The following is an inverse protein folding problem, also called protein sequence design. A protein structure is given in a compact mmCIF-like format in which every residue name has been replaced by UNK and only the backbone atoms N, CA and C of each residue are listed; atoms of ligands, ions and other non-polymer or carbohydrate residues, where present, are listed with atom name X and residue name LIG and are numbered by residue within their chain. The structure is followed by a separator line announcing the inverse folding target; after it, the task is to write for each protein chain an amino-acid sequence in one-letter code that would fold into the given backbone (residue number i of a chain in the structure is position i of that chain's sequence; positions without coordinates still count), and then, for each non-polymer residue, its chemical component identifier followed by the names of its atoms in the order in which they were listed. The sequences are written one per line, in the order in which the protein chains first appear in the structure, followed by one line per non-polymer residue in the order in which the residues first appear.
data_IF_565724024952
#
_entry.id   IF_565724024952
#
_cell.length_a   1.000
_cell.length_b   1.000
_cell.length_c   1.000
_cell.angle_alpha   90.00
_cell.angle_beta   90.00
_cell.angle_gamma   90.00
#
_symmetry.space_group_name_H-M   'P 1'
#
loop_
_entity.id
_entity.type
_entity.pdbx_description
1 polymer ?
#
# COMPACT_ATOMS: atom_id res chain seq x y z
N UNK A 1 -16.02 13.53 10.95
CA UNK A 1 -14.58 14.17 11.26
C UNK A 1 -14.18 12.81 10.08
N UNK A 2 -13.27 13.42 8.68
CA UNK A 2 -12.99 12.73 8.09
C UNK A 2 -11.26 12.48 8.44
N UNK A 3 -10.81 11.00 7.95
CA UNK A 3 -9.50 11.25 8.03
C UNK A 3 -8.63 11.52 6.93
N UNK A 4 -7.60 11.82 6.80
CA UNK A 4 -6.65 12.63 5.79
C UNK A 4 -5.49 11.76 5.37
N UNK A 5 -4.75 12.04 4.76
CA UNK A 5 -3.06 11.26 4.95
C UNK A 5 -2.13 12.11 4.06
N UNK A 6 -1.45 12.92 4.73
CA UNK A 6 -0.51 14.28 3.79
C UNK A 6 0.99 13.12 3.55
N UNK A 7 1.56 13.48 2.10
CA UNK A 7 2.63 13.00 1.94
C UNK A 7 3.63 14.38 1.56
N UNK A 8 4.41 14.57 2.61
CA UNK A 8 5.19 15.67 2.41
C UNK A 8 6.45 14.95 1.47
N UNK A 9 7.14 15.88 0.29
CA UNK A 9 8.53 15.20 0.12
C UNK A 9 9.12 16.26 -0.17
N UNK A 10 10.68 15.90 0.09
CA UNK A 10 11.73 17.18 0.03
C UNK A 10 12.58 16.27 -1.13
N UNK A 11 13.18 17.45 -2.23
CA UNK A 11 13.79 16.76 -3.14
C UNK A 11 15.23 17.14 -3.21
N UNK A 12 16.33 16.19 -2.61
CA UNK A 12 17.04 16.34 -2.40
C UNK A 12 17.55 15.21 -0.91
N UNK A 13 18.48 14.39 -1.05
CA UNK A 13 18.49 13.43 0.52
C UNK A 13 19.78 13.88 1.18
N UNK A 14 19.30 14.02 2.50
CA UNK A 14 20.45 14.41 3.60
C UNK A 14 21.89 13.87 3.00
N UNK A 15 23.38 14.14 2.80
CA UNK A 15 24.38 13.56 2.82
C UNK A 15 24.43 12.23 3.11
N UNK A 16 23.76 11.87 4.48
CA UNK A 16 24.86 10.70 5.22
C UNK A 16 23.15 9.90 4.99
N UNK A 17 22.11 9.92 4.36
CA UNK A 17 21.20 9.20 4.40
C UNK A 17 20.56 9.21 3.25
N UNK A 18 20.17 7.78 2.74
CA UNK A 18 19.12 7.77 0.91
C UNK A 18 17.90 7.64 1.89
N UNK A 19 17.00 8.57 1.97
CA UNK A 19 15.23 7.92 1.87
C UNK A 19 15.13 9.03 2.92
N UNK A 20 16.00 10.29 3.86
CA UNK A 20 15.11 11.08 4.31
C UNK A 20 14.31 12.07 3.36
N UNK A 21 13.83 12.20 2.07
CA UNK A 21 12.96 12.97 2.01
C UNK A 21 11.11 12.71 2.02
N UNK A 22 10.77 12.19 2.71
CA UNK A 22 9.38 12.15 2.56
C UNK A 22 9.02 11.76 3.76
N UNK A 23 7.99 12.49 4.46
CA UNK A 23 7.04 12.67 5.80
C UNK A 23 5.97 12.00 5.45
N UNK A 24 4.97 11.48 6.31
CA UNK A 24 4.06 10.75 5.73
C UNK A 24 2.80 10.99 7.39
N UNK A 25 2.00 12.02 7.37
CA UNK A 25 1.36 12.66 8.84
C UNK A 25 -0.38 12.20 8.30
N UNK A 26 -0.94 12.07 9.62
CA UNK A 26 -2.52 11.87 9.39
C UNK A 26 -3.09 12.86 10.09
N UNK A 27 -4.11 13.35 9.48
CA UNK A 27 -4.59 14.53 9.77
C UNK A 27 -6.41 14.34 9.87
N UNK A 28 -7.21 14.45 10.95
CA UNK A 28 -8.19 14.75 11.23
C UNK A 28 -8.85 15.87 10.63
N UNK A 29 -9.91 16.12 9.88
CA UNK A 29 -10.66 17.61 9.67
C UNK A 29 -12.01 16.88 9.35
N UNK A 30 -13.00 18.07 9.43
CA UNK A 30 -14.47 18.36 8.89
C UNK A 30 -14.59 18.12 7.65
N UNK A 31 -13.61 18.97 6.92
CA UNK A 31 -14.14 19.64 5.28
C UNK A 31 -12.17 19.26 4.81
N UNK A 32 -12.49 19.15 3.40
CA UNK A 32 -10.73 19.46 3.10
C UNK A 32 -10.50 20.78 3.40
N UNK A 33 -10.80 21.47 3.06
CA UNK A 33 -10.60 23.01 3.05
C UNK A 33 -10.12 23.08 4.79
N UNK A 34 -10.98 22.36 5.69
CA UNK A 34 -9.84 22.65 6.98
C UNK A 34 -8.44 21.88 6.66
N UNK A 35 -8.55 20.57 6.30
CA UNK A 35 -7.70 19.78 6.06
C UNK A 35 -5.94 20.66 5.65
N UNK A 36 -6.45 21.16 4.41
CA UNK A 36 -5.25 22.11 3.79
C UNK A 36 -5.61 23.46 4.63
N UNK A 37 -6.51 23.84 5.31
CA UNK A 37 -5.46 25.23 5.91
C UNK A 37 -4.55 24.50 7.31
N UNK A 38 -4.99 23.47 7.69
CA UNK A 38 -4.06 22.89 8.71
C UNK A 38 -2.77 22.46 8.32
N UNK A 39 -2.33 21.79 7.10
CA UNK A 39 -1.47 21.62 6.50
C UNK A 39 -0.65 23.39 5.82
N UNK A 40 -1.07 24.22 5.80
CA UNK A 40 -0.44 25.63 5.49
C UNK A 40 0.07 25.97 6.73
N UNK A 41 -0.90 26.20 7.44
CA UNK A 41 -0.47 26.61 8.91
C UNK A 41 0.68 25.69 9.48
N UNK A 42 0.42 24.57 9.44
CA UNK A 42 1.49 23.44 10.29
C UNK A 42 2.99 23.22 9.43
N UNK A 43 3.14 23.33 7.90
CA UNK A 43 3.63 22.32 7.29
C UNK A 43 4.60 23.57 6.52
N UNK A 44 3.61 24.82 5.86
CA UNK A 44 4.31 26.37 5.03
C UNK A 44 4.36 27.46 5.92
N UNK A 45 3.68 27.79 6.73
CA UNK A 45 3.75 28.68 7.94
C UNK A 45 5.10 28.95 8.81
N UNK A 46 5.77 27.54 9.17
CA UNK A 46 6.41 27.43 9.88
C UNK A 46 8.03 27.87 8.92
N UNK A 47 8.27 27.46 7.78
CA UNK A 47 9.37 27.61 7.19
C UNK A 47 9.40 28.83 6.59
N UNK A 48 9.78 29.52 7.41
CA UNK A 48 10.27 31.32 6.89
C UNK A 48 11.63 31.19 6.47
N UNK A 49 12.69 30.12 6.66
CA UNK A 49 13.77 30.05 5.97
C UNK A 49 14.45 29.15 4.80
N UNK A 50 13.35 28.47 4.06
CA UNK A 50 14.06 27.62 3.53
C UNK A 50 14.40 26.56 3.68
N UNK A 51 15.16 26.17 4.68
CA UNK A 51 15.85 25.04 5.06
C UNK A 51 14.44 23.83 5.81
N UNK A 52 14.65 22.76 5.06
CA UNK A 52 13.37 22.09 5.40
C UNK A 52 11.91 21.53 4.65
N UNK A 53 11.64 22.71 3.91
CA UNK A 53 10.61 22.90 3.02
C UNK A 53 10.37 22.16 2.71
N UNK A 54 9.40 21.14 2.41
CA UNK A 54 8.59 20.51 2.00
C UNK A 54 8.69 20.78 0.42
N UNK A 55 8.88 20.49 -0.83
CA UNK A 55 9.22 20.27 -2.48
C UNK A 55 7.55 20.29 -2.97
N UNK A 56 7.18 18.94 -2.11
CA UNK A 56 6.03 18.69 -2.38
C UNK A 56 4.76 18.27 -1.83
N UNK A 57 3.43 18.55 -1.65
CA UNK A 57 2.39 17.95 -0.47
C UNK A 57 1.51 17.42 -1.34
N UNK A 58 1.38 16.25 -0.91
CA UNK A 58 -0.32 15.38 -1.62
C UNK A 58 -1.27 15.10 0.10
N UNK A 59 -2.35 15.38 -0.73
CA UNK A 59 -3.13 15.40 0.20
C UNK A 59 -4.38 14.20 -0.28
N UNK A 60 -4.18 12.74 0.92
CA UNK A 60 -5.38 12.06 0.21
C UNK A 60 -6.61 11.86 1.14
N UNK A 61 -7.69 12.13 0.92
CA UNK A 61 -8.97 11.59 1.07
C UNK A 61 -9.05 10.17 1.81
N UNK A 62 -9.21 9.68 3.41
CA UNK A 62 -9.09 7.94 3.05
C UNK A 62 -10.53 8.10 3.12
N UNK A 63 -11.38 7.08 2.18
CA UNK A 63 -12.47 6.96 2.03
C UNK A 63 -12.78 5.16 2.93
N UNK A 64 -11.31 4.52 2.85
CA UNK A 64 -11.59 3.40 3.88
C UNK A 64 -10.43 3.24 4.67
N UNK A 65 -9.83 2.89 5.57
CA UNK A 65 -8.48 2.34 6.26
C UNK A 65 -9.12 0.68 6.64
N UNK A 66 -7.59 0.11 6.52
CA UNK A 66 -8.21 -1.42 6.56
C UNK A 66 -6.86 -1.63 7.25
N UNK A 67 -6.97 -1.59 8.62
CA UNK A 67 -5.41 -2.06 9.48
C UNK A 67 -5.57 -3.46 9.26
N UNK A 68 -3.79 -3.84 9.22
CA UNK A 68 -3.66 -5.29 9.11
C UNK A 68 -2.52 -5.77 9.96
N UNK A 69 -2.86 -5.85 11.06
CA UNK A 69 -1.95 -6.29 11.86
C UNK A 69 -1.24 -7.64 12.32
N UNK A 70 -0.26 -7.91 11.66
CA UNK A 70 -0.28 -9.26 11.33
C UNK A 70 1.38 -9.47 10.83
N UNK A 71 1.74 -10.37 11.59
CA UNK A 71 3.64 -10.67 11.59
C UNK A 71 3.85 -11.11 10.28
N UNK A 72 4.88 -10.42 10.06
CA UNK A 72 5.20 -10.98 8.46
C UNK A 72 5.21 -12.55 8.35
N UNK A 73 5.86 -13.13 9.19
CA UNK A 73 6.30 -14.54 9.38
C UNK A 73 4.65 -15.15 9.38
N UNK A 74 3.66 -15.01 9.69
CA UNK A 74 2.32 -15.48 9.75
C UNK A 74 1.84 -15.12 8.18
N UNK A 75 2.18 -14.03 7.50
CA UNK A 75 1.38 -13.35 6.29
C UNK A 75 1.94 -14.30 5.22
N UNK A 76 3.52 -14.64 5.11
CA UNK A 76 4.24 -15.39 4.50
C UNK A 76 3.83 -16.62 4.75
N UNK A 77 3.55 -17.35 5.87
CA UNK A 77 2.90 -19.02 5.51
C UNK A 77 1.57 -19.07 5.32
N UNK A 78 0.36 -17.50 5.51
CA UNK A 78 -0.74 -17.92 4.19
C UNK A 78 -0.94 -17.67 3.49
N UNK A 79 0.37 -16.69 2.58
CA UNK A 79 0.79 -16.70 1.60
C UNK A 79 0.98 -18.08 0.67
N UNK A 80 1.88 -18.81 1.63
CA UNK A 80 2.44 -20.01 0.59
C UNK A 80 1.52 -21.56 1.03
N UNK A 81 0.14 -21.23 1.82
CA UNK A 81 -0.61 -22.29 1.84
C UNK A 81 -1.63 -22.16 0.61
N UNK A 82 -2.13 -20.88 -0.12
CA UNK A 82 -2.87 -20.54 -0.66
C UNK A 82 -2.10 -20.74 -2.38
N UNK A 83 -0.57 -20.63 -2.11
CA UNK A 83 0.35 -21.14 -3.13
C UNK A 83 -0.09 -22.60 -3.77
N UNK A 84 -0.11 -23.40 -2.64
CA UNK A 84 0.17 -24.65 -2.36
C UNK A 84 -1.65 -25.89 -2.59
N UNK A 85 -2.39 -24.58 -2.35
CA UNK A 85 -3.53 -25.27 -2.76
C UNK A 85 -3.81 -24.74 -4.10
N UNK A 86 -3.45 -23.67 -4.42
CA UNK A 86 -3.98 -23.53 -6.06
C UNK A 86 -2.90 -24.72 -7.11
N UNK A 87 -2.01 -24.71 -6.50
CA UNK A 87 -1.08 -25.79 -7.59
C UNK A 87 -1.58 -27.22 -7.27
N UNK A 88 -2.39 -27.66 -6.48
CA UNK A 88 -3.07 -28.87 -6.21
C UNK A 88 -3.94 -28.77 -6.89
N UNK A 89 -5.02 -27.60 -7.03
CA UNK A 89 -6.59 -27.47 -7.81
C UNK A 89 -6.26 -27.52 -9.29
N UNK A 90 -4.89 -27.00 -9.85
CA UNK A 90 -4.32 -27.16 -11.07
C UNK A 90 -3.93 -28.60 -11.31
N UNK A 91 -3.29 -29.09 -10.77
CA UNK A 91 -2.94 -30.27 -11.21
C UNK A 91 -4.00 -31.52 -11.13
N UNK A 92 -5.11 -31.62 -10.41
CA UNK A 92 -6.03 -31.94 -10.15
C UNK A 92 -7.29 -32.13 -11.43
N UNK A 93 -7.24 -30.65 -11.66
CA UNK A 93 -7.89 -30.52 -13.53
C UNK A 93 -6.84 -31.07 -14.41
N UNK A 94 -5.54 -31.14 -14.19
CA UNK A 94 -4.65 -31.36 -15.04
C UNK A 94 -5.11 -32.81 -15.51
N UNK A 95 -5.06 -33.80 -14.01
CA UNK A 95 -5.23 -34.59 -14.57
C UNK A 95 -6.70 -35.65 -14.72
N UNK A 96 -7.54 -34.77 -14.54
CA UNK A 96 -9.02 -35.31 -15.13
C UNK A 96 -9.08 -35.18 -16.45
N UNK A 97 -8.61 -33.68 -16.37
CA UNK A 97 -8.17 -33.53 -18.16
C UNK A 97 -7.62 -34.51 -18.92
N UNK A 98 -6.38 -35.18 -18.67
CA UNK A 98 -5.32 -35.93 -19.34
C UNK A 98 -6.58 -37.47 -18.83
N UNK A 99 -7.18 -37.80 -17.95
CA UNK A 99 -7.59 -39.31 -18.04
C UNK A 99 -9.07 -38.79 -18.83
N UNK A 100 -9.67 -37.87 -19.25
CA UNK A 100 -10.87 -37.70 -20.17
C UNK A 100 -10.11 -38.45 -21.61
N UNK A 101 -9.04 -37.36 -21.78
CA UNK A 101 -8.46 -37.51 -23.32
C UNK A 101 -8.18 -38.87 -23.75
N UNK A 102 -7.86 -39.53 -22.23
CA UNK A 102 -6.88 -41.08 -22.61
C UNK A 102 -8.57 -42.27 -22.95
N UNK A 103 -9.29 -42.14 -21.91
CA UNK A 103 -10.51 -42.16 -21.98
C UNK A 103 -11.19 -42.63 -23.14
N UNK A 104 -11.58 -41.17 -23.97
CA UNK A 104 -11.67 -40.93 -25.59
C UNK A 104 -11.29 -41.21 -26.39
N UNK A 105 -9.80 -41.78 -26.06
CA UNK A 105 -8.52 -42.42 -27.08
C UNK A 105 -8.73 -44.01 -26.84
N UNK A 106 -8.80 -44.59 -26.11
CA UNK A 106 -8.96 -46.29 -25.98
C UNK A 106 -10.35 -46.37 -25.96
N UNK A 107 -11.65 -46.10 -25.69
CA UNK A 107 -12.54 -46.44 -25.79
C UNK A 107 -13.61 -46.34 -27.44
N UNK A 108 -12.45 -46.45 -27.95
CA UNK A 108 -13.22 -46.60 -30.03
C UNK A 108 -12.53 -47.83 -30.19
#
# INVERSE_FOLDING_TARGET
MKEYWVILRQMGGCDYTIGCGVCVDKIKAKTIEDAVEYILEEYVGGYQNGEGCPDDIELLEVTRHIDMHMPLIRAQDLLQRKLEEKRKCKAEEAERAEYKRLKEKFDK
#
